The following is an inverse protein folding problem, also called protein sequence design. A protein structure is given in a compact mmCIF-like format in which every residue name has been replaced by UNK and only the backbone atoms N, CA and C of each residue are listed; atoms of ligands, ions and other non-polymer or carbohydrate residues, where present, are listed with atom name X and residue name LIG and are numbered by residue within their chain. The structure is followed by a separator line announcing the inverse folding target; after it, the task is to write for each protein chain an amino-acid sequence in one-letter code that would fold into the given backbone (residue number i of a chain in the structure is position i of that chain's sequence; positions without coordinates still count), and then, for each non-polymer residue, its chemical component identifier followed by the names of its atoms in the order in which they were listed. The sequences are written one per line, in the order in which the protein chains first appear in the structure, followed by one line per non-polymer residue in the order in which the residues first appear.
data_IF_152422907679
#
_entry.id   IF_152422907679
#
_cell.length_a   1.000
_cell.length_b   1.000
_cell.length_c   1.000
_cell.angle_alpha   90.00
_cell.angle_beta   90.00
_cell.angle_gamma   90.00
#
_symmetry.space_group_name_H-M   'P 1'
#
loop_
_entity.id
_entity.type
_entity.pdbx_description
1 polymer ?
#
# COMPACT_ATOMS: atom_id res chain seq x y z
N UNK A 1 -12.88 17.03 7.58
CA UNK A 1 -12.37 15.79 6.91
C UNK A 1 -11.19 15.22 7.41
N UNK A 2 -12.28 13.77 7.75
CA UNK A 2 -10.33 12.96 8.42
C UNK A 2 -10.09 12.09 7.19
N UNK A 3 -8.74 11.83 6.97
CA UNK A 3 -8.02 11.84 5.73
C UNK A 3 -7.72 10.28 6.44
N UNK A 4 -7.69 9.51 7.27
CA UNK A 4 -7.05 8.59 8.21
C UNK A 4 -8.19 7.71 8.45
N UNK A 5 -8.13 6.39 7.86
CA UNK A 5 -9.04 5.15 8.38
C UNK A 5 -7.86 4.18 9.10
N UNK A 6 -8.63 3.03 10.44
CA UNK A 6 -7.95 2.00 10.66
C UNK A 6 -7.95 0.99 9.93
N UNK A 7 -7.26 -0.31 10.26
CA UNK A 7 -7.05 -1.23 9.69
C UNK A 7 -8.41 -2.11 9.67
N UNK A 8 -8.94 -2.37 10.73
CA UNK A 8 -10.66 -3.16 11.40
C UNK A 8 -11.38 -1.53 10.20
N UNK A 9 -11.17 -0.32 9.46
CA UNK A 9 -12.21 -0.06 8.99
C UNK A 9 -11.95 -0.54 7.67
N UNK A 10 -10.45 -0.44 7.49
CA UNK A 10 -10.81 -1.37 5.85
C UNK A 10 -10.87 -2.78 5.88
N UNK A 11 -10.49 -3.33 6.91
CA UNK A 11 -11.20 -4.82 6.76
C UNK A 11 -12.47 -5.22 6.10
N UNK A 12 -13.27 -4.22 6.97
CA UNK A 12 -14.65 -4.04 6.88
C UNK A 12 -15.22 -3.42 5.51
N UNK A 13 -14.19 -2.83 4.86
CA UNK A 13 -15.06 -1.87 3.55
C UNK A 13 -13.80 -2.73 2.05
N UNK A 14 -13.02 -3.78 2.05
CA UNK A 14 -12.15 -3.59 1.89
C UNK A 14 -12.60 -3.61 0.22
N UNK A 15 -13.73 -4.08 0.07
CA UNK A 15 -14.48 -4.63 -1.85
C UNK A 15 -14.90 -3.04 -1.96
N UNK A 16 -15.21 -1.70 -1.17
CA UNK A 16 -15.38 -0.67 -1.82
C UNK A 16 -15.24 0.77 -1.77
N UNK A 17 -13.69 -0.46 -1.52
CA UNK A 17 -12.34 0.54 -1.61
C UNK A 17 -11.47 0.93 -2.96
N UNK A 18 -10.19 0.96 -3.25
CA UNK A 18 -9.41 0.62 -4.13
C UNK A 18 -8.11 1.16 -3.08
N UNK A 19 -7.23 0.13 -3.07
CA UNK A 19 -5.80 0.47 -2.20
C UNK A 19 -5.00 0.53 -2.99
N UNK A 20 -4.08 1.70 -2.37
CA UNK A 20 -2.68 2.28 -3.07
C UNK A 20 -1.58 1.54 -2.18
N UNK A 21 -0.75 0.60 -2.90
CA UNK A 21 0.43 0.85 -2.31
C UNK A 21 1.66 1.55 -2.79
N UNK A 22 2.05 2.66 -2.10
CA UNK A 22 2.96 3.80 -2.16
C UNK A 22 4.17 3.67 -1.64
N UNK A 23 4.86 2.60 -1.29
CA UNK A 23 5.73 2.17 -0.80
C UNK A 23 7.21 3.05 -1.55
N UNK A 24 7.97 3.53 -0.71
CA UNK A 24 9.27 4.28 -1.30
C UNK A 24 10.29 4.45 -0.70
N UNK A 25 11.38 4.14 -0.86
CA UNK A 25 12.14 3.33 0.23
C UNK A 25 13.11 4.80 -0.32
N UNK A 26 13.95 5.39 0.68
CA UNK A 26 15.21 6.33 0.10
C UNK A 26 16.37 5.54 -0.83
N UNK A 27 16.97 5.86 -1.86
CA UNK A 27 17.88 5.24 -2.44
C UNK A 27 18.95 4.60 -1.84
N UNK A 28 19.63 4.88 -0.49
CA UNK A 28 20.48 3.80 0.57
C UNK A 28 19.55 3.14 1.06
N UNK A 29 18.48 2.88 1.16
CA UNK A 29 17.42 2.31 2.26
C UNK A 29 18.02 0.62 1.64
N UNK A 30 18.61 0.03 0.72
CA UNK A 30 18.93 -0.97 0.08
C UNK A 30 17.94 -1.89 0.24
N UNK A 31 16.33 -0.99 -0.38
CA UNK A 31 15.35 -1.90 0.32
C UNK A 31 14.77 -1.70 -1.33
N UNK A 32 13.88 -2.79 -2.22
CA UNK A 32 13.09 -2.63 -3.86
C UNK A 32 11.60 -2.91 -3.26
N UNK A 33 10.80 -1.59 -3.05
CA UNK A 33 9.25 -1.26 -2.94
C UNK A 33 8.28 -2.43 -3.66
N UNK A 34 9.10 -2.38 -5.33
CA UNK A 34 8.03 -3.38 -6.02
C UNK A 34 8.13 -5.17 -5.91
N UNK A 35 9.31 -5.06 -5.17
CA UNK A 35 9.87 -6.87 -4.96
C UNK A 35 8.97 -6.77 -3.45
N UNK A 36 9.09 -5.82 -2.76
CA UNK A 36 8.10 -6.89 -1.38
C UNK A 36 6.77 -6.12 -1.63
N UNK A 37 6.28 -5.72 -2.22
CA UNK A 37 4.88 -5.37 -2.78
C UNK A 37 4.37 -6.72 -3.72
N UNK A 38 5.12 -7.38 -4.64
CA UNK A 38 5.58 -8.37 -4.98
C UNK A 38 5.37 -10.03 -4.00
N UNK A 39 5.93 -9.80 -3.06
CA UNK A 39 6.14 -10.43 -2.18
C UNK A 39 5.04 -10.51 -1.01
N UNK A 40 4.74 -9.74 -0.30
CA UNK A 40 3.34 -9.58 0.22
C UNK A 40 2.84 -8.14 0.24
N UNK A 41 1.19 -8.52 -0.35
CA UNK A 41 0.64 -6.99 -0.04
C UNK A 41 -0.90 -7.02 -0.03
N UNK A 42 -1.53 -6.00 0.97
CA UNK A 42 -2.78 -5.85 1.47
C UNK A 42 -3.69 -6.64 -0.18
N UNK A 43 -4.61 -7.45 -0.01
CA UNK A 43 -5.22 -7.77 -1.08
C UNK A 43 -5.98 -7.11 -1.94
N UNK A 44 -6.10 -7.19 -3.06
CA UNK A 44 -6.45 -5.93 -4.19
C UNK A 44 -5.83 -4.89 -4.37
N UNK A 45 -4.60 -4.52 -3.62
CA UNK A 45 -3.87 -3.45 -4.04
C UNK A 45 -3.50 -3.50 -4.75
N UNK A 46 -2.96 -1.72 -5.41
CA UNK A 46 -2.02 -2.00 -6.68
C UNK A 46 -0.84 -1.10 -6.67
N UNK A 47 0.22 -1.74 -7.17
CA UNK A 47 1.30 -0.96 -6.71
C UNK A 47 1.42 0.38 -7.29
N UNK A 48 1.98 1.63 -6.50
CA UNK A 48 1.79 3.16 -6.82
C UNK A 48 3.12 3.32 -7.39
N UNK A 49 3.78 3.71 -8.49
CA UNK A 49 5.43 3.93 -8.27
C UNK A 49 5.28 5.53 -8.23
N UNK A 50 5.41 6.35 -7.11
CA UNK A 50 5.62 7.68 -7.02
C UNK A 50 7.33 8.69 -7.87
N UNK A 51 7.96 8.27 -7.90
CA UNK A 51 9.00 8.33 -9.28
C UNK A 51 8.94 8.86 -9.87
#
# INVERSE_FOLDING_TARGET
MNQLVSTDWLDENIDKVKILDASWHLPNANRNSFEEYKSEHIANAIFFDID
#
